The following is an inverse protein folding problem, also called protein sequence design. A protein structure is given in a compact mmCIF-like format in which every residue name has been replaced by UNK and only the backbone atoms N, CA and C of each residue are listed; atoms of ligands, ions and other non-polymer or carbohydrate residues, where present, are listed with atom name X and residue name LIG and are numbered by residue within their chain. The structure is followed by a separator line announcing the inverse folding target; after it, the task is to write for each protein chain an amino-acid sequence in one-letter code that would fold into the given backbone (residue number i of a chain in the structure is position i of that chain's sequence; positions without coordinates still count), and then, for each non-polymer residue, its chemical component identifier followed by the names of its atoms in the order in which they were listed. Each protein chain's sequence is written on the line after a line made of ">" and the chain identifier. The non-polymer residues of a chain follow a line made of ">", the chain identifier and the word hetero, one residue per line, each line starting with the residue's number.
data_IF_754895085927
#
_entry.id   IF_754895085927
#
_cell.length_a   1.000
_cell.length_b   1.000
_cell.length_c   1.000
_cell.angle_alpha   90.00
_cell.angle_beta   90.00
_cell.angle_gamma   90.00
#
_symmetry.space_group_name_H-M   'P 1'
#
loop_
_entity.id
_entity.type
_entity.pdbx_description
1 polymer ?
#
# COMPACT_ATOMS: atom_id res chain seq x y z
N UNK A 1 0.11 -12.12 12.22
CA UNK A 1 1.71 -12.61 10.99
C UNK A 1 1.38 -11.74 10.44
N UNK A 2 2.31 -10.72 9.88
CA UNK A 2 2.88 -9.91 8.48
C UNK A 2 3.00 -10.83 7.90
N UNK A 3 2.78 -10.52 6.02
CA UNK A 3 2.90 -11.71 5.22
C UNK A 3 3.67 -10.21 4.21
N UNK A 4 5.07 -9.46 4.60
CA UNK A 4 5.76 -8.93 4.04
C UNK A 4 7.12 -8.50 4.16
N UNK A 5 8.17 -8.61 3.25
CA UNK A 5 9.39 -7.90 3.39
C UNK A 5 9.44 -6.41 3.95
N UNK A 6 8.60 -5.57 3.49
CA UNK A 6 8.17 -3.93 3.69
C UNK A 6 8.42 -3.59 5.19
N UNK A 7 9.91 -3.06 5.02
CA UNK A 7 10.20 -2.46 6.03
C UNK A 7 9.06 -0.81 6.49
N UNK A 8 8.62 -0.21 5.29
CA UNK A 8 7.70 0.96 5.45
C UNK A 8 6.45 0.24 6.67
N UNK A 9 5.63 -1.20 5.96
CA UNK A 9 4.71 -1.85 6.40
C UNK A 9 4.93 -2.27 7.77
N UNK A 10 6.47 -2.93 7.88
CA UNK A 10 6.41 -2.85 9.26
C UNK A 10 6.33 -2.05 10.26
N UNK A 11 7.04 -0.75 9.94
CA UNK A 11 6.99 0.22 11.34
C UNK A 11 5.50 0.78 11.37
N UNK A 12 4.56 1.32 10.20
CA UNK A 12 3.50 1.28 9.87
C UNK A 12 2.39 -0.26 10.98
N UNK A 13 2.57 -1.24 10.85
CA UNK A 13 1.93 -2.06 11.96
C UNK A 13 2.01 -1.77 13.16
N UNK A 14 3.79 -1.73 13.58
CA UNK A 14 3.98 -1.25 14.78
C UNK A 14 3.17 -0.46 15.57
N UNK A 15 2.84 1.01 14.75
CA UNK A 15 1.95 2.07 14.89
C UNK A 15 0.63 1.13 15.97
N UNK A 16 0.04 -0.04 15.51
CA UNK A 16 -0.95 -0.21 15.81
C UNK A 16 -0.77 -1.32 17.22
N UNK A 17 0.22 -1.25 17.76
CA UNK A 17 0.68 -1.35 18.69
C UNK A 17 0.21 -3.34 19.03
N UNK A 18 -0.35 -3.67 18.14
CA UNK A 18 -0.18 -5.36 17.94
C UNK A 18 0.84 -6.30 18.00
N UNK A 19 1.16 -7.21 18.71
CA UNK A 19 2.53 -7.99 18.26
C UNK A 19 2.32 -8.86 17.20
N UNK A 20 3.25 -8.64 16.59
CA UNK A 20 3.11 -9.54 14.82
C UNK A 20 4.95 -10.52 14.71
N UNK A 21 4.77 -11.21 14.07
CA UNK A 21 5.88 -11.77 13.29
C UNK A 21 5.74 -11.60 12.07
N UNK A 22 7.09 -11.63 11.61
CA UNK A 22 7.11 -11.36 10.04
C UNK A 22 7.27 -12.77 9.32
N UNK A 23 6.30 -12.94 7.90
CA UNK A 23 6.65 -14.18 7.20
C UNK A 23 7.00 -13.57 5.87
N UNK A 24 7.77 -13.41 5.22
CA UNK A 24 8.56 -13.08 3.81
C UNK A 24 7.48 -14.34 2.58
N UNK A 25 6.42 -14.15 1.94
CA UNK A 25 6.00 -14.80 1.12
C UNK A 25 7.13 -14.76 -0.14
N UNK A 26 7.22 -15.95 -0.53
CA UNK A 26 8.17 -16.55 -1.97
C UNK A 26 7.37 -16.79 -2.96
N UNK A 27 7.95 -16.57 -4.29
CA UNK A 27 7.54 -16.85 -5.76
C UNK A 27 6.53 -16.47 -5.83
N UNK A 28 6.26 -15.64 -5.48
CA UNK A 28 4.88 -14.87 -5.85
C UNK A 28 5.08 -14.06 -7.45
N UNK A 29 4.69 -14.66 -8.12
CA UNK A 29 4.90 -13.54 -9.59
C UNK A 29 3.51 -12.49 -9.54
N UNK A 30 4.17 -11.42 -9.12
CA UNK A 30 2.94 -10.07 -9.53
C UNK A 30 3.60 -9.16 -11.06
N UNK A 31 3.66 -9.95 -11.70
CA UNK A 31 3.22 -9.53 -13.09
C UNK A 31 2.42 -10.85 -13.72
N UNK A 32 2.22 -11.69 -13.50
CA UNK A 32 1.15 -13.03 -13.25
C UNK A 32 -0.78 -12.16 -13.52
N UNK A 33 -0.61 -11.04 -12.41
CA UNK A 33 -1.66 -10.59 -12.52
C UNK A 33 -2.05 -9.45 -12.98
N UNK A 34 -3.22 -9.56 -14.09
CA UNK A 34 -3.43 -8.84 -14.79
C UNK A 34 -5.21 -8.42 -14.51
N UNK A 35 -5.43 -6.75 -15.04
CA UNK A 35 -6.39 -6.27 -14.78
C UNK A 35 -6.52 -4.85 -14.30
N UNK A 36 -7.53 -4.73 -13.57
CA UNK A 36 -7.67 -3.10 -12.83
C UNK A 36 -6.61 -2.71 -11.71
N UNK A 37 -6.20 -1.73 -11.27
CA UNK A 37 -5.24 -1.47 -9.67
C UNK A 37 -6.13 -1.99 -8.47
N UNK A 38 -7.44 -2.25 -8.98
CA UNK A 38 -8.01 -2.66 -7.65
C UNK A 38 -8.15 -4.10 -7.49
N UNK A 39 -8.72 -4.72 -8.71
CA UNK A 39 -8.06 -6.00 -9.08
C UNK A 39 -6.32 -6.81 -8.40
N UNK A 40 -5.71 -5.97 -9.09
CA UNK A 40 -4.39 -6.77 -9.31
C UNK A 40 -4.02 -6.38 -7.32
N UNK A 41 -3.99 -5.33 -6.62
CA UNK A 41 -3.85 -5.28 -5.63
C UNK A 41 -4.31 -6.04 -4.53
N UNK A 42 -6.15 -6.13 -4.77
CA UNK A 42 -6.58 -6.74 -4.25
C UNK A 42 -6.04 -8.63 -3.91
N UNK A 43 -5.91 -9.30 -5.08
CA UNK A 43 -5.14 -10.64 -5.74
C UNK A 43 -4.02 -10.62 -4.94
N UNK A 44 -2.82 -9.30 -5.35
CA UNK A 44 -1.67 -9.72 -4.87
C UNK A 44 -1.11 -9.83 -2.99
N UNK A 45 -2.38 -9.20 -2.74
CA UNK A 45 -2.72 -8.85 -1.39
C UNK A 45 -3.23 -10.19 -0.67
N UNK A 46 -4.27 -10.87 -1.33
CA UNK A 46 -4.61 -12.43 -0.71
C UNK A 46 -3.23 -13.61 -1.05
N UNK A 47 -3.19 -13.28 -2.29
CA UNK A 47 -2.03 -14.57 -2.24
C UNK A 47 -1.17 -14.39 -1.70
N UNK A 48 -0.31 -13.22 -1.14
CA UNK A 48 0.33 -13.34 0.08
C UNK A 48 -0.02 -13.49 1.39
N UNK A 49 -0.89 -13.26 1.89
CA UNK A 49 -1.84 -13.80 2.96
C UNK A 49 -2.22 -14.95 2.87
N UNK A 50 -2.54 -15.65 2.33
CA UNK A 50 -2.61 -17.22 1.92
C UNK A 50 -1.67 -18.29 1.90
N UNK A 51 -0.85 -17.48 1.04
CA UNK A 51 0.51 -18.25 1.20
C UNK A 51 1.31 -18.70 2.21
N UNK A 52 1.09 -16.84 2.89
CA UNK A 52 1.95 -17.62 4.75
C UNK A 52 0.99 -18.31 5.75
N UNK A 53 -0.12 -18.34 5.36
CA UNK A 53 -1.26 -18.68 6.22
C UNK A 53 -0.73 -20.66 5.82
N UNK A 54 -0.50 -21.28 4.72
CA UNK A 54 -0.34 -22.31 4.23
C UNK A 54 0.96 -23.09 4.53
N UNK A 55 2.22 -21.95 4.81
CA UNK A 55 3.29 -22.19 5.20
C UNK A 55 3.14 -22.24 6.40
N UNK A 56 2.55 -21.68 7.82
CA UNK A 56 2.40 -21.67 9.05
C UNK A 56 1.61 -23.16 9.57
N UNK A 57 0.29 -23.40 8.31
CA UNK A 57 -0.32 -24.77 8.54
C UNK A 57 0.34 -25.66 8.53
N UNK A 58 1.18 -25.97 7.56
CA UNK A 58 2.23 -27.13 6.93
C UNK A 58 3.52 -27.27 8.03
N UNK A 59 3.59 -26.10 8.70
CA UNK A 59 5.15 -26.50 9.65
C UNK A 59 4.39 -26.83 10.96
N UNK A 60 2.97 -27.34 11.13
CA UNK A 60 2.54 -27.84 12.70
C UNK A 60 2.41 -27.15 13.62
N UNK A 61 2.09 -25.71 13.75
CA UNK A 61 1.78 -24.54 14.20
C UNK A 61 0.43 -24.60 14.60
N UNK A 62 -0.27 -26.03 14.68
CA UNK A 62 -1.54 -25.95 14.64
C UNK A 62 -3.03 -26.39 15.45
N UNK A 63 -1.94 -26.70 16.68
CA UNK A 63 -3.00 -26.45 17.98
C UNK A 63 -2.91 -25.06 18.89
N UNK A 64 -2.19 -24.03 18.61
CA UNK A 64 -2.58 -22.79 19.33
C UNK A 64 -3.40 -21.89 18.84
N UNK A 65 -3.86 -20.73 19.23
CA UNK A 65 -4.63 -19.94 18.42
C UNK A 65 -4.54 -19.56 17.28
N UNK A 66 -5.51 -19.45 16.54
CA UNK A 66 -5.52 -19.63 14.94
C UNK A 66 -4.49 -18.14 14.61
N UNK A 67 -3.84 -18.57 13.40
CA UNK A 67 -2.93 -17.73 12.70
C UNK A 67 -3.71 -16.40 12.04
N UNK A 68 -3.88 -15.26 12.26
CA UNK A 68 -3.92 -14.29 11.55
C UNK A 68 -3.14 -13.68 10.73
N UNK A 69 -3.39 -13.64 9.43
CA UNK A 69 -1.58 -13.44 8.33
C UNK A 69 -2.48 -11.99 7.86
N UNK A 70 -2.19 -10.66 7.88
CA UNK A 70 -2.14 -9.60 6.96
C UNK A 70 -1.22 -9.60 5.49
N UNK A 71 -1.38 -9.75 5.21
CA UNK A 71 -1.28 -9.31 3.15
C UNK A 71 -1.24 -7.85 3.07
N UNK A 72 -0.59 -7.11 2.33
CA UNK A 72 -0.34 -6.16 1.52
C UNK A 72 -0.07 -5.76 0.26
N UNK A 73 -0.93 -5.76 -0.74
CA UNK A 73 0.03 -4.94 -1.89
C UNK A 73 -0.05 -3.65 -2.52
N UNK A 74 0.81 -2.71 -3.09
CA UNK A 74 0.54 -1.47 -3.40
C UNK A 74 0.99 -1.26 -5.07
N UNK A 75 0.08 -0.86 -5.67
CA UNK A 75 -0.05 0.01 -7.07
C UNK A 75 -0.33 1.24 -7.18
N UNK A 76 0.47 1.98 -8.02
CA UNK A 76 0.11 3.11 -8.77
C UNK A 76 -0.06 2.72 -10.28
N UNK A 77 -1.46 4.22 -10.42
CA UNK A 77 -2.09 3.79 -11.32
C UNK A 77 -2.52 5.14 -12.02
N UNK A 78 -1.61 5.32 -13.51
CA UNK A 78 -2.76 7.00 -14.21
C UNK A 78 -3.36 6.39 -15.00
N UNK A 79 -4.24 7.49 -15.43
CA UNK A 79 -4.86 7.52 -16.50
C UNK A 79 -4.12 7.44 -17.98
N UNK A 80 -4.38 6.53 -18.68
CA UNK A 80 -3.58 6.93 -20.49
C UNK A 80 -4.98 6.77 -21.27
N UNK A 81 -4.21 6.67 -22.73
CA UNK A 81 -5.41 7.24 -23.91
C UNK A 81 -6.04 5.87 -23.59
N UNK A 82 -5.66 4.43 -23.85
CA UNK A 82 -6.33 2.99 -24.03
C UNK A 82 -6.92 2.88 -22.21
N UNK A 83 -7.00 3.60 -21.19
CA UNK A 83 -7.84 3.18 -20.57
C UNK A 83 -6.25 3.38 -18.94
N UNK A 84 -6.42 2.89 -17.43
CA UNK A 84 -5.80 2.51 -16.35
C UNK A 84 -4.28 2.46 -16.90
N UNK A 85 -3.03 2.98 -16.59
CA UNK A 85 -1.93 2.27 -16.40
C UNK A 85 -1.36 2.08 -14.91
N UNK A 86 -1.01 0.78 -14.87
CA UNK A 86 -0.56 0.45 -13.72
C UNK A 86 1.12 1.01 -13.75
N UNK A 87 1.60 1.33 -12.72
CA UNK A 87 3.05 1.40 -12.47
C UNK A 87 3.51 0.70 -11.60
N UNK A 88 4.17 -0.28 -11.98
CA UNK A 88 4.86 -1.00 -11.17
C UNK A 88 6.39 -0.45 -10.45
N UNK A 89 6.79 -1.23 -10.16
CA UNK A 89 8.79 -0.92 -9.42
C UNK A 89 9.43 -0.71 -10.97
N UNK A 90 10.20 0.53 -10.93
CA UNK A 90 11.05 0.22 -12.14
C UNK A 90 12.44 -0.52 -12.34
N UNK A 91 12.34 -0.87 -13.55
CA UNK A 91 13.29 -2.06 -13.69
C UNK A 91 14.84 -2.07 -13.39
N UNK A 92 14.84 0.36 -14.36
CA UNK A 92 16.40 0.38 -14.49
C UNK A 92 16.16 1.58 -13.62
N UNK A 93 17.19 2.59 -13.64
CA UNK A 93 17.29 4.06 -13.47
C UNK A 93 16.25 4.50 -14.07
N UNK A 94 16.99 4.38 -15.91
CA UNK A 94 15.66 5.53 -17.00
C UNK A 94 14.29 5.02 -16.77
N UNK A 95 13.91 3.36 -16.44
CA UNK A 95 12.93 3.57 -16.29
C UNK A 95 12.08 4.05 -15.06
N UNK A 96 12.86 4.51 -14.28
CA UNK A 96 12.27 5.12 -12.57
C UNK A 96 12.44 6.81 -13.38
N UNK A 97 13.20 6.88 -13.99
CA UNK A 97 13.50 8.38 -14.49
C UNK A 97 12.30 8.74 -15.63
N UNK A 98 11.73 7.77 -16.46
CA UNK A 98 10.69 7.69 -17.48
C UNK A 98 8.89 8.00 -16.47
N UNK A 99 8.92 6.81 -15.57
CA UNK A 99 7.92 7.20 -14.58
C UNK A 99 7.83 8.67 -14.10
N UNK A 100 8.99 9.38 -13.57
CA UNK A 100 8.74 10.43 -12.50
C UNK A 100 8.72 11.14 -13.74
N UNK A 101 9.21 11.40 -15.03
CA UNK A 101 8.69 12.68 -16.33
C UNK A 101 7.31 12.20 -16.66
N UNK A 102 6.39 11.27 -16.67
CA UNK A 102 4.80 10.95 -16.57
C UNK A 102 3.91 11.43 -16.26
N UNK A 103 4.29 11.30 -15.18
CA UNK A 103 4.00 11.99 -13.18
C UNK A 103 3.88 13.09 -13.25
N UNK A 104 5.29 14.02 -13.70
CA UNK A 104 5.35 15.29 -13.90
C UNK A 104 4.04 15.90 -14.04
N UNK A 105 3.78 16.66 -12.82
CA UNK A 105 2.23 18.20 -12.98
C UNK A 105 1.34 17.07 -13.32
N UNK A 106 1.37 15.84 -12.52
CA UNK A 106 -0.10 15.66 -13.18
C UNK A 106 -0.55 14.49 -11.45
N UNK A 107 -1.84 14.10 -11.67
CA UNK A 107 -2.96 13.28 -10.67
C UNK A 107 -2.40 11.81 -11.15
N UNK A 108 -2.25 10.85 -9.96
CA UNK A 108 -2.40 9.86 -10.11
C UNK A 108 -3.07 8.70 -8.65
N UNK A 109 -3.25 7.90 -9.24
CA UNK A 109 -4.16 7.18 -7.67
C UNK A 109 -3.13 6.01 -7.23
N UNK A 110 -3.09 5.89 -5.90
CA UNK A 110 -2.01 4.89 -5.29
C UNK A 110 -3.58 3.69 -4.71
N UNK A 111 -3.41 2.51 -4.97
CA UNK A 111 -4.20 1.71 -4.80
C UNK A 111 -3.56 0.42 -3.62
N UNK A 112 -4.19 0.39 -2.49
CA UNK A 112 -3.80 -0.62 -1.94
C UNK A 112 -4.24 -1.56 -1.42
N UNK A 113 -4.35 -2.73 -1.79
CA UNK A 113 -5.25 -4.11 -1.56
C UNK A 113 -4.49 -4.07 0.19
N UNK A 114 -5.48 -4.37 0.49
CA UNK A 114 -5.19 -5.38 1.95
C UNK A 114 -6.51 -6.84 2.25
N UNK A 115 -5.46 -8.00 2.84
CA UNK A 115 -6.07 -9.04 2.44
C UNK A 115 -5.56 -9.78 4.45
N UNK A 116 -6.81 -10.24 4.82
CA UNK A 116 -6.46 -11.04 6.32
C UNK A 116 -6.75 -12.49 5.79
N UNK A 117 -5.92 -13.35 6.37
CA UNK A 117 -6.18 -14.94 5.96
C UNK A 117 -6.30 -15.46 7.71
N UNK A 118 -7.15 -16.38 7.71
CA UNK A 118 -7.20 -16.88 9.10
C UNK A 118 -7.65 -18.57 8.30
N UNK A 119 -7.20 -19.55 9.27
CA UNK A 119 -7.65 -20.76 9.50
C UNK A 119 -9.34 -21.23 9.26
N UNK A 120 -10.01 -21.57 7.90
CA UNK A 120 -11.08 -22.26 8.36
C UNK A 120 -12.11 -20.90 8.14
N UNK A 121 -11.56 -20.00 7.19
CA UNK A 121 -12.39 -18.90 6.46
C UNK A 121 -12.08 -18.04 5.74
N UNK A 122 -12.78 -17.95 5.11
CA UNK A 122 -12.67 -17.02 3.88
C UNK A 122 -11.54 -15.22 3.99
N UNK A 123 -10.73 -15.47 2.75
CA UNK A 123 -9.97 -14.66 2.96
C UNK A 123 -10.26 -13.50 3.08
N UNK A 124 -10.48 -12.48 3.79
CA UNK A 124 -11.36 -11.24 3.81
C UNK A 124 -10.22 -10.22 3.23
N UNK A 125 -10.78 -9.20 1.94
CA UNK A 125 -9.87 -8.50 1.44
C UNK A 125 -10.83 -7.32 0.86
N UNK A 126 -9.76 -5.56 1.30
CA UNK A 126 -10.23 -4.96 1.11
C UNK A 126 -9.28 -3.80 0.48
N UNK A 127 -9.98 -2.52 0.09
CA UNK A 127 -8.66 -1.81 -0.67
C UNK A 127 -8.77 -0.03 -0.21
N UNK A 128 -7.84 0.64 -0.34
CA UNK A 128 -7.84 1.61 -0.08
C UNK A 128 -7.60 2.13 -1.26
N UNK A 129 -7.74 3.70 -1.12
CA UNK A 129 -7.34 4.85 -2.57
C UNK A 129 -7.10 5.77 -2.26
N UNK A 130 -6.10 6.24 -2.80
CA UNK A 130 -5.65 7.78 -1.76
C UNK A 130 -4.84 8.59 -3.66
N UNK A 131 -5.57 9.31 -3.86
CA UNK A 131 -4.80 10.51 -5.05
C UNK A 131 -3.92 11.56 -4.54
N UNK A 132 -2.95 11.09 -5.66
CA UNK A 132 -1.68 11.80 -5.13
C UNK A 132 -1.57 13.30 -6.60
N UNK A 133 -1.22 14.22 -6.33
CA UNK A 133 -0.61 15.23 -7.69
C UNK A 133 0.55 15.52 -7.12
N UNK A 134 1.46 15.21 -8.52
CA UNK A 134 2.88 15.65 -8.34
C UNK A 134 2.75 17.06 -9.14
N UNK A 135 3.59 17.68 -7.98
CA UNK A 135 4.14 19.45 -8.94
C UNK A 135 5.15 18.97 -10.43
N UNK A 136 4.97 19.80 -11.53
CA UNK A 136 5.92 20.14 -12.29
C UNK A 136 7.20 19.76 -11.74
N UNK A 137 8.01 18.81 -12.03
CA UNK A 137 9.26 18.18 -11.87
C UNK A 137 10.35 18.54 -13.28
N UNK A 138 11.19 19.66 -13.13
CA UNK A 138 12.49 19.90 -13.52
C UNK A 138 13.12 18.57 -13.36
N UNK A 139 13.99 18.64 -14.84
CA UNK A 139 15.02 17.63 -14.89
C UNK A 139 15.71 17.54 -13.64
N UNK A 140 16.54 18.48 -13.04
CA UNK A 140 16.87 18.77 -12.35
C UNK A 140 16.85 17.36 -11.08
N UNK A 141 15.49 18.21 -10.78
CA UNK A 141 14.71 17.83 -9.28
C UNK A 141 14.69 15.97 -9.52
N UNK A 142 14.47 15.47 -10.60
CA UNK A 142 14.06 14.25 -10.92
C UNK A 142 15.44 13.17 -10.77
N UNK A 143 16.69 14.23 -11.40
CA UNK A 143 18.20 13.48 -11.34
C UNK A 143 18.69 13.56 -9.46
N UNK A 144 18.16 14.26 -8.67
CA UNK A 144 18.72 14.54 -7.35
C UNK A 144 17.79 13.44 -6.85
N UNK A 145 16.90 13.52 -6.86
CA UNK A 145 15.72 12.79 -6.32
C UNK A 145 16.11 11.01 -6.43
N UNK A 146 16.52 10.96 -7.91
CA UNK A 146 17.31 9.96 -8.19
C UNK A 146 18.64 9.51 -7.82
N UNK A 147 19.60 10.00 -7.21
CA UNK A 147 20.79 9.91 -7.03
C UNK A 147 20.79 9.90 -5.46
N UNK A 148 19.14 10.20 -4.68
CA UNK A 148 19.41 9.59 -3.32
C UNK A 148 18.73 8.11 -2.96
N UNK A 149 18.57 7.46 -4.62
CA UNK A 149 18.04 5.81 -4.38
C UNK A 149 17.11 5.27 -3.85
N UNK A 150 15.97 6.72 -3.28
CA UNK A 150 14.47 6.64 -2.65
C UNK A 150 13.78 5.40 -3.22
N UNK A 151 14.40 5.51 -4.50
CA UNK A 151 13.31 4.90 -5.84
C UNK A 151 13.20 3.66 -5.93
N UNK A 152 14.27 3.06 -5.25
CA UNK A 152 14.61 1.65 -5.32
C UNK A 152 13.52 0.66 -4.86
N UNK A 153 12.68 -0.34 -5.46
CA UNK A 153 12.03 -1.29 -5.15
C UNK A 153 10.60 -0.33 -4.56
N UNK A 154 10.29 0.91 -5.20
CA UNK A 154 8.73 1.41 -4.69
C UNK A 154 8.02 1.76 -6.11
N UNK A 155 6.63 1.53 -6.07
CA UNK A 155 5.79 1.34 -7.17
C UNK A 155 5.51 2.92 -7.75
N UNK A 156 5.62 3.33 -8.96
CA UNK A 156 5.88 4.65 -9.48
C UNK A 156 7.41 5.53 -9.57
N UNK A 157 8.23 4.33 -9.25
CA UNK A 157 9.78 5.04 -8.56
C UNK A 157 9.46 6.23 -7.50
N UNK A 158 8.51 6.17 -6.73
CA UNK A 158 8.69 7.14 -5.56
C UNK A 158 8.15 6.69 -4.55
N UNK A 159 8.96 7.11 -2.98
CA UNK A 159 8.11 7.38 -1.71
C UNK A 159 7.38 8.33 -1.41
N UNK A 160 6.53 8.46 -0.97
CA UNK A 160 5.64 9.80 -0.36
C UNK A 160 6.52 10.51 0.98
N UNK A 161 7.57 9.73 1.42
CA UNK A 161 8.40 10.42 2.70
C UNK A 161 9.22 10.23 2.27
N UNK A 162 10.68 10.80 3.12
CA UNK A 162 11.81 11.29 2.94
C UNK A 162 11.94 12.70 1.46
N UNK A 163 12.75 12.24 0.56
CA UNK A 163 13.22 13.51 -0.42
C UNK A 163 11.60 13.53 -1.57
N UNK A 164 11.22 12.23 -1.86
CA UNK A 164 10.02 12.02 -2.39
C UNK A 164 9.33 13.07 -1.94
N UNK A 165 9.01 13.51 -0.55
CA UNK A 165 7.64 14.23 -0.23
C UNK A 165 7.68 15.75 -1.11
N UNK A 166 8.81 16.25 -1.31
CA UNK A 166 9.24 17.28 -2.26
C UNK A 166 8.66 16.99 -4.07
N UNK A 167 8.18 15.98 -4.35
CA UNK A 167 7.96 15.87 -5.60
C UNK A 167 6.24 15.91 -5.53
N UNK A 168 5.74 16.20 -4.27
CA UNK A 168 4.25 16.01 -4.24
C UNK A 168 3.78 16.95 -4.04
N UNK A 169 2.72 18.03 -4.67
CA UNK A 169 1.95 19.15 -4.60
C UNK A 169 0.60 18.71 -3.59
N UNK A 170 -0.12 17.70 -3.40
CA UNK A 170 -1.04 17.89 -3.03
C UNK A 170 -1.60 16.06 -2.98
N UNK A 171 -2.68 15.51 -1.91
CA UNK A 171 -2.82 14.42 -1.86
C UNK A 171 -4.51 14.60 -1.11
N UNK A 172 -5.30 13.71 -1.78
CA UNK A 172 -6.36 13.26 -1.21
C UNK A 172 -6.85 11.97 -0.90
N UNK A 173 -7.00 12.01 0.28
CA UNK A 173 -6.93 10.16 1.03
C UNK A 173 -6.09 9.98 2.04
N UNK A 174 -5.61 8.72 2.43
CA UNK A 174 -4.82 8.11 3.59
C UNK A 174 -3.63 8.59 3.11
N UNK A 175 -2.96 9.12 3.93
CA UNK A 175 -1.19 8.90 3.65
C UNK A 175 -0.73 7.67 4.19
N UNK A 176 -0.79 6.41 5.50
CA UNK A 176 -0.50 5.62 4.97
C UNK A 176 -0.76 4.35 4.39
N UNK A 177 -1.95 4.67 3.07
CA UNK A 177 -2.00 3.35 1.82
C UNK A 177 -1.06 4.39 1.11
N UNK A 178 -0.45 5.40 0.62
CA UNK A 178 0.49 5.94 -0.50
C UNK A 178 1.89 5.45 -0.01
N UNK A 179 2.32 5.05 1.98
CA UNK A 179 3.28 4.87 2.47
C UNK A 179 3.34 3.38 2.30
N UNK A 180 2.06 2.27 2.05
CA UNK A 180 1.89 0.77 1.46
C UNK A 180 0.77 0.07 2.53
N UNK A 181 0.39 0.88 3.85
CA UNK A 181 -0.80 0.23 4.95
C UNK A 181 -1.60 0.98 5.02
N UNK A 182 -2.46 1.28 4.68
CA UNK A 182 -3.86 2.09 5.28
C UNK A 182 -4.37 1.38 6.76
N UNK A 183 -3.69 1.89 7.40
CA UNK A 183 -3.61 1.87 9.52
C UNK A 183 -5.21 1.50 9.58
N UNK A 184 -5.96 2.44 9.45
CA UNK A 184 -7.41 2.26 9.85
C UNK A 184 -8.38 1.06 9.22
N UNK A 185 -7.82 0.84 7.91
CA UNK A 185 -8.56 -0.30 7.24
C UNK A 185 -7.90 -1.10 7.92
N UNK A 186 -6.84 -1.94 8.20
CA UNK A 186 -5.89 -2.94 8.13
C UNK A 186 -6.39 -3.24 9.81
N UNK A 187 -6.66 -1.90 11.09
CA UNK A 187 -6.94 -2.26 12.36
C UNK A 187 -8.55 -2.85 12.34
N UNK A 188 -9.24 -2.55 11.20
CA UNK A 188 -10.88 -2.38 11.29
C UNK A 188 -10.65 -4.58 11.13
N UNK A 189 -10.06 -4.39 9.90
CA UNK A 189 -9.96 -5.79 9.28
C UNK A 189 -9.29 -6.87 10.48
N UNK A 190 -8.27 -6.45 10.80
CA UNK A 190 -8.02 -7.49 12.25
C UNK A 190 -8.94 -7.28 13.40
N UNK A 191 -9.44 -6.42 13.65
CA UNK A 191 -10.17 -6.53 14.79
C UNK A 191 -11.34 -6.94 14.62
N UNK A 192 -11.78 -7.77 13.53
CA UNK A 192 -12.93 -8.71 13.84
C UNK A 192 -12.63 -10.52 14.20
N UNK A 193 -10.98 -10.15 14.02
CA UNK A 193 -10.52 -11.38 14.66
C UNK A 193 -9.90 -11.22 16.19
N UNK A 194 -9.29 -10.05 16.53
CA UNK A 194 -8.73 -10.18 17.68
C UNK A 194 -9.40 -8.95 18.38
N UNK A 195 -9.90 -9.17 19.41
CA UNK A 195 -10.93 -8.25 20.64
C UNK A 195 -9.21 -6.79 20.49
N UNK A 196 -9.14 -5.64 19.87
CA UNK A 196 -8.55 -4.60 20.26
C UNK A 196 -9.17 -3.66 20.12
N UNK A 197 -8.19 -2.23 21.30
CA UNK A 197 -8.79 -1.47 21.05
C UNK A 197 -7.87 -0.39 20.19
N UNK A 198 -8.02 -0.38 19.16
CA UNK A 198 -7.08 0.23 18.20
C UNK A 198 -7.10 1.84 18.61
N UNK A 199 -6.55 2.22 18.86
CA UNK A 199 -6.79 4.03 18.76
C UNK A 199 -6.42 4.43 17.37
N UNK A 200 -7.37 5.47 17.64
CA UNK A 200 -7.84 6.25 16.01
C UNK A 200 -6.63 6.27 15.27
N UNK A 201 -6.62 6.13 14.42
CA UNK A 201 -5.53 6.55 13.55
C UNK A 201 -5.82 7.98 13.19
N UNK A 202 -4.52 8.95 13.07
CA UNK A 202 -4.55 10.11 12.93
C UNK A 202 -3.85 10.58 11.51
N UNK A 203 -4.39 9.44 10.56
CA UNK A 203 -4.48 10.04 9.21
C UNK A 203 -5.25 11.23 8.13
N UNK A 204 -5.85 11.54 9.24
CA UNK A 204 -6.66 13.17 8.75
C UNK A 204 -5.52 14.25 9.07
N UNK A 205 -4.68 13.96 10.12
CA UNK A 205 -3.52 15.17 10.37
C UNK A 205 -2.58 15.19 9.11
N UNK A 206 -2.02 14.32 8.40
CA UNK A 206 -1.44 14.59 7.33
C UNK A 206 -2.23 14.26 6.22
N UNK A 207 -2.84 14.97 6.02
CA UNK A 207 -3.90 15.92 4.55
C UNK A 207 -2.70 17.09 4.19
N UNK A 208 -2.16 17.13 3.21
CA UNK A 208 -1.50 18.12 2.84
C UNK A 208 -2.26 18.93 2.35
N UNK A 209 -2.70 19.76 3.81
CA UNK A 209 -3.74 21.04 2.68
C UNK A 209 -2.87 21.91 2.31
N UNK A 210 -3.34 22.57 0.70
CA UNK A 210 -3.42 23.50 0.77
C UNK A 210 -5.18 24.03 0.00
N UNK A 211 -5.49 24.85 0.22
CA UNK A 211 -6.57 25.82 0.12
C UNK A 211 -8.42 24.50 -0.25
N UNK A 212 -9.37 24.80 0.55
CA UNK A 212 -10.71 24.55 0.56
C UNK A 212 -10.90 22.99 -0.17
N UNK A 213 -11.11 22.35 0.93
CA UNK A 213 -12.24 20.99 0.37
C UNK A 213 -11.16 19.58 1.35
N UNK A 214 -11.63 19.71 2.70
CA UNK A 214 -11.13 19.00 3.50
C UNK A 214 -12.16 18.03 3.37
N UNK A 215 -11.92 16.36 2.65
CA UNK A 215 -12.58 15.21 2.69
C UNK A 215 -11.99 14.46 4.23
N UNK A 216 -13.61 14.46 4.89
CA UNK A 216 -12.90 13.96 6.36
C UNK A 216 -12.94 12.26 5.90
N UNK A 217 -11.47 11.78 6.97
CA UNK A 217 -11.36 9.87 6.57
C UNK A 217 -12.58 9.54 6.83
N UNK A 218 -14.18 9.90 7.79
CA UNK A 218 -15.22 9.90 8.26
C UNK A 218 -16.48 8.98 7.40
N UNK A 219 -16.13 9.28 5.92
CA UNK A 219 -17.50 9.15 5.11
C UNK A 219 -17.54 7.91 4.17
N UNK A 220 -16.36 7.39 4.44
CA UNK A 220 -15.91 6.19 3.37
C UNK A 220 -16.21 4.95 3.96
N UNK A 221 -17.10 4.93 4.83
CA UNK A 221 -17.27 3.90 5.24
C UNK A 221 -18.97 3.64 5.99
N UNK A 222 -19.84 3.44 5.78
CA UNK A 222 -21.39 3.24 5.49
C UNK A 222 -21.62 2.78 4.42
N UNK A 223 -22.89 1.61 4.27
CA UNK A 223 -24.25 1.71 3.69
C UNK A 223 -23.94 0.84 2.67
N UNK A 224 -24.33 -0.48 2.26
CA UNK A 224 -25.33 -1.10 3.21
C UNK A 224 -25.20 -2.80 2.08
#
# INVERSE_FOLDING_TARGET
>A
MLASSSPQRQELLKRLRVPFEICVPQGIDEGAVTGSAEHVSRTLAARKAEQVLEELLHRGSGDGPGWIVLGADTVAVTKGEAGQRILGKPRDLEDARQMLLHLSGRSHRVVTGVAVACKGEPTHTEISITEVRFRPLPAEDIRQYLASGEHVGKAAAYGIQGTGRSLVAGMWGCYYNVVGLPLRLAANMIGEYVPHNFDRCDCGAHALQRESGAVDCRETGARS
#
